data_IF_350703322963
#
_entry.id   IF_350703322963
#
_cell.length_a   1.000
_cell.length_b   1.000
_cell.length_c   1.000
_cell.angle_alpha   90.00
_cell.angle_beta   90.00
_cell.angle_gamma   90.00
#
_symmetry.space_group_name_H-M   'P 1'
#
loop_
_entity.id
_entity.type
_entity.pdbx_description
1 polymer ?
#
# COMPACT_ATOMS: atom_id res chain seq x y z
N UNK A 1 -8.43 49.97 36.12
CA UNK A 1 -8.43 48.40 36.68
C UNK A 1 -9.51 47.75 36.47
N UNK A 2 -9.38 46.12 35.66
CA UNK A 2 -10.37 45.46 35.33
C UNK A 2 -10.64 45.12 33.54
N UNK A 3 -9.33 44.73 32.74
CA UNK A 3 -10.05 43.68 31.41
C UNK A 3 -10.99 42.75 31.70
N UNK A 4 -12.06 43.00 31.42
CA UNK A 4 -12.97 41.82 31.26
C UNK A 4 -12.25 40.94 29.83
N UNK A 5 -11.47 39.70 30.68
CA UNK A 5 -11.27 38.62 29.17
C UNK A 5 -12.60 37.48 29.48
N UNK A 6 -13.03 38.30 27.94
CA UNK A 6 -14.25 37.31 27.73
C UNK A 6 -13.36 35.72 27.29
N UNK A 7 -13.88 34.82 27.67
CA UNK A 7 -13.23 33.29 27.20
C UNK A 7 -14.44 33.44 26.25
N UNK A 8 -13.79 33.23 24.83
CA UNK A 8 -14.37 32.21 24.16
C UNK A 8 -14.31 30.94 24.31
N UNK A 9 -15.45 30.10 25.23
CA UNK A 9 -15.77 29.00 24.73
C UNK A 9 -16.41 28.71 23.32
N UNK A 10 -15.18 28.34 23.00
CA UNK A 10 -15.68 27.43 21.07
C UNK A 10 -16.08 26.28 21.51
N UNK A 11 -17.53 26.47 21.42
CA UNK A 11 -18.21 24.85 21.97
C UNK A 11 -17.69 24.04 20.80
N UNK A 12 -16.75 23.17 21.51
CA UNK A 12 -16.40 21.78 21.12
C UNK A 12 -17.62 20.83 20.05
N UNK A 13 -18.10 21.58 19.31
CA UNK A 13 -19.35 21.22 18.55
C UNK A 13 -19.19 21.37 16.90
N UNK A 14 -17.89 21.93 17.02
CA UNK A 14 -18.01 22.42 15.59
C UNK A 14 -16.85 21.34 14.72
N UNK A 15 -17.01 20.63 13.78
CA UNK A 15 -16.10 19.37 13.07
C UNK A 15 -15.02 18.42 13.45
N UNK A 16 -15.58 17.60 13.70
CA UNK A 16 -15.09 16.24 13.52
C UNK A 16 -14.99 15.75 11.88
N UNK A 17 -14.74 16.73 11.26
CA UNK A 17 -14.46 16.56 9.83
C UNK A 17 -13.16 15.63 9.75
N UNK A 18 -12.90 14.66 10.06
CA UNK A 18 -11.67 13.67 9.73
C UNK A 18 -11.17 14.13 8.35
N UNK A 19 -9.88 14.80 8.49
CA UNK A 19 -9.53 15.35 7.61
C UNK A 19 -9.67 14.29 6.38
N UNK A 20 -9.64 14.24 5.07
CA UNK A 20 -9.72 13.85 3.91
C UNK A 20 -8.07 12.97 3.51
N UNK A 21 -7.90 12.18 4.08
CA UNK A 21 -6.58 11.12 3.53
C UNK A 21 -6.85 10.27 2.14
N UNK A 22 -5.86 10.03 1.51
CA UNK A 22 -5.56 8.80 0.68
C UNK A 22 -4.88 7.74 0.67
N UNK A 23 -5.13 6.88 1.06
CA UNK A 23 -4.36 5.37 1.05
C UNK A 23 -4.74 4.18 -0.59
N UNK A 24 -3.58 5.03 -1.54
CA UNK A 24 -3.92 3.97 -2.72
C UNK A 24 -2.39 3.50 -3.02
N UNK A 25 -2.44 2.37 -3.58
CA UNK A 25 -1.20 2.19 -4.10
C UNK A 25 -1.48 1.43 -5.44
N UNK A 26 -0.36 1.74 -6.12
CA UNK A 26 -0.85 0.59 -7.68
C UNK A 26 1.02 -0.35 -7.87
N UNK A 27 0.50 -1.07 -8.05
CA UNK A 27 1.98 -2.45 -8.33
C UNK A 27 1.32 -3.01 -10.37
N UNK A 28 2.86 -2.79 -10.79
CA UNK A 28 2.81 -3.41 -11.84
C UNK A 28 3.54 -4.78 -11.73
N UNK A 29 3.83 -6.01 -11.77
CA UNK A 29 4.77 -7.05 -11.47
C UNK A 29 4.46 -8.17 -11.81
N UNK A 30 5.23 -9.27 -11.49
CA UNK A 30 5.29 -10.73 -11.81
C UNK A 30 4.54 -11.23 -10.04
N UNK A 31 3.63 -12.37 -10.14
CA UNK A 31 3.95 -13.20 -9.43
C UNK A 31 4.39 -14.08 -8.74
N UNK A 32 4.93 -14.39 -7.77
CA UNK A 32 6.01 -15.37 -6.77
C UNK A 32 5.51 -16.94 -6.85
N UNK A 33 4.06 -17.13 -6.91
CA UNK A 33 3.55 -18.67 -5.83
C UNK A 33 1.86 -18.15 -6.86
N UNK A 34 1.53 -19.62 -7.09
CA UNK A 34 0.19 -20.05 -6.73
C UNK A 34 -0.77 -18.99 -5.81
N UNK A 35 -1.84 -18.36 -6.42
CA UNK A 35 -2.79 -18.04 -5.27
C UNK A 35 -3.61 -18.87 -3.93
N UNK A 36 -3.59 -18.44 -2.75
CA UNK A 36 -3.69 -19.65 -1.31
C UNK A 36 -5.30 -18.67 -1.53
N UNK A 37 -6.03 -19.49 -1.34
CA UNK A 37 -7.55 -19.53 -0.75
C UNK A 37 -7.21 -19.40 0.80
N UNK A 38 -7.75 -18.58 1.61
CA UNK A 38 -7.72 -18.96 3.39
C UNK A 38 -8.96 -18.44 3.66
N UNK A 39 -9.51 -19.39 4.07
CA UNK A 39 -10.96 -18.93 5.38
C UNK A 39 -10.51 -19.03 6.40
N UNK A 40 -10.90 -18.51 7.22
CA UNK A 40 -10.39 -18.39 8.81
C UNK A 40 -12.19 -18.79 9.15
N UNK A 41 -12.49 -20.01 10.56
CA UNK A 41 -13.94 -19.58 10.99
C UNK A 41 -14.10 -18.04 11.87
N UNK A 42 -15.27 -17.93 11.11
CA UNK A 42 -15.90 -16.38 11.54
C UNK A 42 -15.61 -15.31 10.75
N UNK A 43 -14.87 -15.40 9.96
CA UNK A 43 -14.27 -14.24 8.64
C UNK A 43 -14.34 -14.66 7.24
N UNK A 44 -14.36 -13.97 6.82
CA UNK A 44 -14.75 -13.99 4.77
C UNK A 44 -13.48 -14.38 4.20
N UNK A 45 -13.72 -15.18 3.50
CA UNK A 45 -12.39 -15.66 2.50
C UNK A 45 -11.91 -15.07 2.01
N UNK A 46 -10.30 -15.49 2.27
CA UNK A 46 -9.26 -13.99 1.33
C UNK A 46 -7.84 -14.90 0.51
N UNK A 47 -8.28 -14.27 -0.61
CA UNK A 47 -7.18 -14.60 -1.78
C UNK A 47 -5.96 -14.62 -1.66
N UNK A 48 -4.67 -15.10 -1.09
CA UNK A 48 -3.22 -14.06 -0.71
C UNK A 48 -1.91 -14.97 -2.01
N UNK A 49 -1.36 -13.92 -2.45
CA UNK A 49 -0.20 -14.17 -3.18
C UNK A 49 0.32 -12.78 -2.72
N UNK A 50 2.08 -13.77 -3.42
CA UNK A 50 3.35 -12.66 -3.83
C UNK A 50 2.93 -11.77 -5.04
N UNK A 51 3.70 -10.75 -5.43
CA UNK A 51 4.03 -9.80 -6.31
C UNK A 51 5.28 -9.32 -6.32
N UNK A 52 6.17 -9.42 -7.00
CA UNK A 52 7.63 -8.51 -7.31
C UNK A 52 7.59 -7.70 -8.14
N UNK A 53 8.10 -6.33 -7.64
CA UNK A 53 8.21 -5.21 -8.37
C UNK A 53 10.27 -5.03 -8.38
N UNK A 54 10.67 -4.71 -9.74
CA UNK A 54 12.24 -4.53 -9.71
C UNK A 54 12.33 -3.16 -9.99
N UNK A 55 13.22 -2.57 -9.47
CA UNK A 55 13.62 -1.45 -9.18
C UNK A 55 15.11 -1.43 -10.12
N UNK A 56 15.65 -0.64 -10.92
CA UNK A 56 17.09 -0.29 -11.22
C UNK A 56 17.20 1.11 -11.25
N UNK A 57 18.81 1.49 -10.59
CA UNK A 57 19.09 2.13 -10.78
C UNK A 57 20.57 2.41 -10.63
N UNK A 58 21.39 3.66 -11.59
CA UNK A 58 22.81 3.54 -12.16
C UNK A 58 23.15 4.06 -10.58
N UNK A 59 24.20 3.23 -10.10
CA UNK A 59 25.18 3.72 -9.38
C UNK A 59 26.51 4.74 -10.17
N UNK A 60 26.51 5.98 -9.79
CA UNK A 60 27.47 6.76 -10.67
C UNK A 60 26.61 8.24 -10.69
N UNK A 61 26.56 9.22 -9.03
CA UNK A 61 26.09 10.27 -9.26
C UNK A 61 27.36 11.35 -9.20
N UNK A 62 28.55 10.59 -9.15
CA UNK A 62 30.03 11.59 -8.98
C UNK A 62 30.58 11.59 -10.45
N UNK A 63 30.98 12.83 -10.24
CA UNK A 63 31.49 13.38 -11.62
C UNK A 63 32.77 12.85 -12.23
N UNK A 64 33.49 11.75 -12.48
CA UNK A 64 34.21 11.11 -12.70
C UNK A 64 34.02 9.35 -13.24
N UNK A 65 33.65 9.42 -14.61
CA UNK A 65 34.11 8.59 -15.55
C UNK A 65 34.50 7.05 -14.87
N UNK A 66 33.73 6.84 -14.29
CA UNK A 66 33.75 5.06 -14.90
C UNK A 66 32.66 4.38 -14.63
N UNK A 67 32.07 3.60 -15.67
CA UNK A 67 31.11 2.79 -16.27
C UNK A 67 30.18 2.56 -14.95
N UNK A 68 29.11 3.11 -15.27
CA UNK A 68 28.29 2.62 -13.81
C UNK A 68 27.48 1.69 -14.06
N UNK A 69 27.97 0.82 -12.68
CA UNK A 69 26.98 -0.44 -12.14
C UNK A 69 25.71 -0.39 -12.45
N UNK A 70 25.20 -0.99 -12.99
CA UNK A 70 23.78 -0.83 -13.37
C UNK A 70 23.08 -1.72 -11.81
N UNK A 71 22.81 -1.06 -10.48
CA UNK A 71 21.82 -2.15 -9.49
C UNK A 71 20.96 -2.45 -9.52
N UNK A 72 20.63 -3.37 -8.85
CA UNK A 72 18.89 -4.15 -9.25
C UNK A 72 18.27 -4.33 -7.85
N UNK A 73 17.15 -4.09 -7.41
CA UNK A 73 16.74 -4.20 -6.15
C UNK A 73 15.26 -4.75 -6.37
N UNK A 74 14.90 -6.29 -6.05
CA UNK A 74 13.35 -6.50 -6.21
C UNK A 74 12.72 -6.61 -4.81
N UNK A 75 11.24 -6.25 -5.15
CA UNK A 75 10.65 -6.19 -3.16
C UNK A 75 9.52 -6.95 -3.55
N UNK A 76 9.24 -7.44 -2.69
CA UNK A 76 8.48 -8.88 -2.61
C UNK A 76 6.77 -8.48 -2.27
N UNK A 77 5.63 -8.15 -2.24
CA UNK A 77 4.15 -7.63 -1.67
C UNK A 77 3.53 -8.61 -1.51
N UNK A 78 2.99 -8.62 -0.25
CA UNK A 78 1.87 -9.63 -0.28
C UNK A 78 0.00 -8.99 -0.29
N UNK A 79 -0.08 -9.46 -1.31
CA UNK A 79 -1.43 -8.99 -1.70
C UNK A 79 -2.43 -9.82 -1.36
N UNK A 80 -3.83 -9.76 -0.66
CA UNK A 80 -5.01 -9.61 0.00
C UNK A 80 -6.21 -9.51 -0.42
N UNK A 81 -6.85 -10.52 -0.97
CA UNK A 81 -7.76 -9.86 -2.19
C UNK A 81 -9.30 -10.28 -1.08
N UNK A 82 -10.28 -9.28 -0.64
CA UNK A 82 -11.23 -9.66 0.34
C UNK A 82 -12.72 -9.48 -0.42
N UNK A 83 -12.89 -8.65 -1.70
CA UNK A 83 -13.81 -8.48 -2.75
C UNK A 83 -14.09 -9.39 -3.04
N UNK A 84 -15.82 -9.95 -2.88
CA UNK A 84 -16.06 -11.22 -3.05
C UNK A 84 -15.44 -12.39 -4.75
N UNK A 85 -16.27 -11.28 -5.47
CA UNK A 85 -15.87 -11.32 -6.79
C UNK A 85 -14.77 -11.14 -7.37
N UNK A 86 -13.71 -9.84 -6.76
CA UNK A 86 -12.26 -10.13 -7.30
C UNK A 86 -11.30 -11.34 -6.68
N UNK A 87 -11.67 -11.63 -5.98
CA UNK A 87 -11.07 -12.65 -4.93
C UNK A 87 -11.34 -14.34 -5.47
N UNK A 88 -12.56 -14.37 -6.28
CA UNK A 88 -12.36 -15.47 -6.86
C UNK A 88 -11.95 -15.31 -8.05
N UNK A 89 -12.05 -14.88 -8.93
CA UNK A 89 -11.40 -14.23 -10.01
C UNK A 89 -9.87 -14.17 -9.86
N UNK A 90 -9.36 -13.77 -8.98
CA UNK A 90 -8.01 -13.82 -8.46
C UNK A 90 -7.41 -15.27 -7.85
N UNK A 91 -7.82 -15.87 -7.68
CA UNK A 91 -7.75 -17.43 -7.77
C UNK A 91 -7.93 -18.47 -8.43
N UNK A 92 -8.74 -18.37 -9.32
CA UNK A 92 -9.02 -18.97 -10.60
C UNK A 92 -7.89 -19.11 -11.58
N UNK A 93 -7.80 -17.40 -12.08
CA UNK A 93 -6.62 -16.81 -13.00
C UNK A 93 -5.55 -16.34 -12.61
N UNK A 94 -5.00 -16.07 -11.65
CA UNK A 94 -3.47 -15.97 -11.37
C UNK A 94 -2.82 -17.19 -10.90
N UNK A 95 -1.59 -17.18 -11.99
CA UNK A 95 -0.42 -18.16 -11.44
C UNK A 95 0.97 -18.05 -11.35
N UNK A 96 1.70 -18.71 -11.01
CA UNK A 96 2.96 -18.26 -11.20
C UNK A 96 3.57 -18.95 -12.91
#
# INVERSE_FOLDING_TARGET
VLHQFVRHESEIAGSLVLERSLNRVQLLGRVGQDPVMRQVEGKNPVTIFSLATNEMWRSGENETHQMGDVSQKTTWHRISVFRPGLRDVAYQYVKK
#
